data_IF_799635816687
#
_entry.id   IF_799635816687
#
_cell.length_a   1.000
_cell.length_b   1.000
_cell.length_c   1.000
_cell.angle_alpha   90.00
_cell.angle_beta   90.00
_cell.angle_gamma   90.00
#
_symmetry.space_group_name_H-M   'P 1'
#
loop_
_entity.id
_entity.type
_entity.pdbx_description
1 polymer ?
#
# COMPACT_ATOMS: atom_id res chain seq x y z
N UNK A 1 -3.44 -4.40 8.47
CA UNK A 1 -4.12 -4.78 7.10
C UNK A 1 -5.29 -4.63 7.21
N UNK A 2 -5.81 -5.25 8.37
CA UNK A 2 -7.72 -5.02 8.38
C UNK A 2 -7.94 -3.61 8.55
N UNK A 3 -7.48 -2.67 9.08
CA UNK A 3 -8.14 -1.18 8.79
C UNK A 3 -7.90 -0.64 7.65
N UNK A 4 -7.11 -1.27 6.64
CA UNK A 4 -6.62 -0.43 5.65
C UNK A 4 -7.77 -1.23 4.55
N UNK A 5 -8.36 -2.50 4.83
CA UNK A 5 -9.36 -3.49 4.06
C UNK A 5 -11.05 -2.42 4.35
N UNK A 6 -10.78 -2.10 5.37
CA UNK A 6 -12.00 -1.87 6.25
C UNK A 6 -12.30 -0.34 5.32
N UNK A 7 -10.82 0.33 5.33
CA UNK A 7 -11.21 1.27 4.77
C UNK A 7 -12.35 1.66 2.92
N UNK A 8 -10.83 0.24 1.99
CA UNK A 8 -11.03 0.13 0.77
C UNK A 8 -12.44 -0.20 0.71
N UNK A 9 -13.08 -0.83 1.03
CA UNK A 9 -14.38 -1.27 1.47
C UNK A 9 -15.27 -0.19 1.43
N UNK A 10 -15.47 0.76 2.12
CA UNK A 10 -16.16 1.75 2.25
C UNK A 10 -15.91 3.41 1.42
N UNK A 11 -15.32 2.70 0.12
CA UNK A 11 -14.96 3.70 -0.84
C UNK A 11 -13.30 4.19 -0.80
N UNK A 12 -13.05 4.62 0.76
CA UNK A 12 -11.52 5.42 1.10
C UNK A 12 -10.56 4.86 0.40
N UNK A 13 -10.52 4.47 -0.67
CA UNK A 13 -8.85 4.01 -1.16
C UNK A 13 -8.14 4.41 -0.87
N UNK A 14 -8.03 5.98 -0.95
CA UNK A 14 -7.01 6.84 -0.59
C UNK A 14 -6.13 6.34 0.41
N UNK A 15 -7.30 6.59 1.91
CA UNK A 15 -7.26 6.44 2.63
C UNK A 15 -6.68 5.39 3.70
N UNK A 16 -6.95 3.73 2.74
CA UNK A 16 -6.37 2.77 2.76
C UNK A 16 -4.96 2.37 2.00
N UNK A 17 -4.65 2.90 1.20
CA UNK A 17 -3.16 2.97 0.70
C UNK A 17 -2.29 3.95 1.24
N UNK A 18 -2.46 4.91 1.79
CA UNK A 18 -1.90 5.56 3.10
C UNK A 18 -2.04 4.73 4.05
N UNK A 19 -2.59 4.06 4.08
CA UNK A 19 -2.72 2.73 5.67
C UNK A 19 -1.40 1.98 5.19
N UNK A 20 -1.54 1.66 4.31
CA UNK A 20 -0.52 0.75 3.48
C UNK A 20 1.32 0.74 3.23
N UNK A 21 0.93 2.62 3.14
CA UNK A 21 2.20 2.83 2.76
C UNK A 21 3.04 3.25 4.48
N UNK A 22 2.32 3.60 5.67
CA UNK A 22 2.42 3.79 6.67
C UNK A 22 2.93 2.27 7.34
N UNK A 23 2.27 1.27 6.63
CA UNK A 23 2.92 -0.18 7.29
C UNK A 23 4.01 -0.85 6.94
N UNK A 24 3.96 -0.05 5.20
CA UNK A 24 5.74 -0.15 5.06
C UNK A 24 6.26 0.19 5.48
N UNK A 25 6.74 1.46 6.23
CA UNK A 25 7.53 2.64 6.54
C UNK A 25 7.45 1.58 7.95
N UNK A 26 7.07 1.66 9.08
CA UNK A 26 6.92 1.43 9.97
C UNK A 26 7.75 -0.21 10.23
N UNK A 27 8.14 -0.80 9.01
CA UNK A 27 8.68 -2.02 8.69
C UNK A 27 9.49 -2.15 7.58
N UNK A 28 10.62 -1.24 7.90
CA UNK A 28 11.57 -0.54 7.24
C UNK A 28 13.06 -1.30 7.79
N UNK A 29 12.98 -2.03 8.55
CA UNK A 29 13.87 -3.07 8.44
C UNK A 29 13.75 -4.41 8.02
N UNK A 30 12.49 -5.04 7.73
CA UNK A 30 12.09 -6.16 7.20
C UNK A 30 12.17 -6.01 5.57
N UNK A 31 12.01 -4.92 5.03
CA UNK A 31 11.88 -5.20 3.41
C UNK A 31 13.22 -4.84 2.71
N UNK A 32 14.62 -4.35 3.81
CA UNK A 32 15.69 -4.29 3.43
C UNK A 32 16.40 -5.66 3.07
N UNK A 33 15.80 -6.29 4.15
CA UNK A 33 16.33 -7.79 3.93
C UNK A 33 16.03 -8.69 2.74
N UNK A 34 14.49 -8.31 2.08
CA UNK A 34 13.76 -8.73 1.08
C UNK A 34 13.93 -9.20 0.27
N UNK A 35 13.90 -10.29 -0.66
CA UNK A 35 13.64 -10.62 -2.10
C UNK A 35 13.80 -9.19 -2.47
N UNK A 36 14.12 -9.27 -4.21
CA UNK A 36 14.16 -8.04 -5.22
C UNK A 36 13.33 -8.21 -5.13
N UNK A 37 11.97 -9.10 -5.78
CA UNK A 37 10.32 -8.74 -6.41
C UNK A 37 9.69 -7.82 -5.25
N UNK A 38 9.90 -7.99 -4.01
CA UNK A 38 9.32 -7.99 -2.52
C UNK A 38 9.59 -6.05 -2.62
N UNK A 39 11.37 -5.75 -2.40
CA UNK A 39 11.97 -4.48 -2.72
C UNK A 39 11.13 -3.38 -3.16
N UNK A 40 10.81 -4.04 -4.78
CA UNK A 40 10.55 -3.50 -6.03
C UNK A 40 8.69 -2.80 -5.32
N UNK A 41 8.17 -4.03 -5.25
CA UNK A 41 7.13 -3.77 -4.38
C UNK A 41 6.54 -2.35 -3.19
N UNK A 42 7.97 -2.55 -2.36
CA UNK A 42 7.75 -1.57 -1.63
C UNK A 42 8.29 -0.12 -1.69
N UNK A 43 9.16 -0.16 -3.12
CA UNK A 43 9.75 1.02 -3.89
C UNK A 43 8.02 1.77 -4.21
N UNK A 44 7.45 1.13 -5.12
CA UNK A 44 6.40 1.28 -5.53
C UNK A 44 5.21 2.27 -4.47
N UNK A 45 5.13 1.30 -3.48
CA UNK A 45 4.14 1.49 -2.67
C UNK A 45 4.83 3.21 -2.28
N UNK A 46 5.92 3.17 -1.75
CA UNK A 46 6.70 4.45 -0.87
C UNK A 46 6.56 5.53 -2.35
N UNK A 47 6.92 5.32 -3.35
CA UNK A 47 6.22 6.34 -4.22
C UNK A 47 5.50 7.34 -4.55
N UNK A 48 4.05 6.79 -3.99
CA UNK A 48 2.81 7.24 -3.67
C UNK A 48 3.26 8.18 -2.92
N UNK A 49 2.52 9.61 -3.32
CA UNK A 49 2.58 10.84 -2.58
C UNK A 49 1.60 10.80 -1.74
N UNK A 50 2.10 11.62 -0.46
CA UNK A 50 1.57 11.95 0.69
C UNK A 50 0.06 13.34 0.22
N UNK A 51 -0.80 13.21 0.97
CA UNK A 51 -1.90 13.93 1.63
C UNK A 51 -1.69 15.21 0.49
N UNK A 52 -0.71 15.94 0.95
CA UNK A 52 -0.69 17.56 0.47
C UNK A 52 -0.58 16.90 -1.14
N UNK A 53 -0.33 16.75 -1.95
CA UNK A 53 -0.63 16.02 -3.25
C UNK A 53 -2.20 15.91 -3.87
N UNK A 54 -2.63 17.07 -3.98
CA UNK A 54 -4.06 17.21 -4.47
C UNK A 54 -4.20 16.43 -5.96
N UNK A 55 -3.22 16.12 -6.99
CA UNK A 55 -2.76 15.59 -8.20
C UNK A 55 -3.42 14.02 -8.19
N UNK A 56 -2.66 13.07 -6.60
CA UNK A 56 -3.25 11.94 -6.69
C UNK A 56 -4.56 11.53 -6.04
N UNK A 57 -5.61 12.43 -6.25
CA UNK A 57 -6.72 12.09 -6.30
C UNK A 57 -7.34 11.72 -7.43
N UNK A 58 -6.62 12.53 -8.28
CA UNK A 58 -7.31 11.93 -9.88
C UNK A 58 -6.78 10.32 -9.98
N UNK A 59 -5.82 9.90 -9.48
CA UNK A 59 -4.80 8.81 -10.21
C UNK A 59 -5.63 7.54 -8.86
N UNK A 60 -5.73 7.82 -8.13
CA UNK A 60 -6.80 7.08 -6.67
C UNK A 60 -7.78 6.43 -7.04
N UNK A 61 -9.01 6.66 -8.07
CA UNK A 61 -10.23 6.21 -8.59
C UNK A 61 -10.15 5.10 -9.45
N UNK A 62 -8.60 5.11 -9.50
CA UNK A 62 -9.07 3.91 -10.68
C UNK A 62 -8.89 2.69 -9.59
N UNK A 63 -8.54 2.31 -8.89
CA UNK A 63 -8.28 1.07 -7.44
C UNK A 63 -9.40 0.42 -7.18
N UNK A 64 -9.56 -0.35 -7.97
CA UNK A 64 -10.56 -1.59 -7.38
C UNK A 64 -10.31 -1.77 -6.20
N UNK A 65 -11.81 -2.68 -5.50
CA UNK A 65 -11.24 -2.87 -3.90
C UNK A 65 -10.60 -4.70 -4.36
N UNK A 66 -11.06 -4.87 -5.89
CA UNK A 66 -9.85 -6.43 -5.99
C UNK A 66 -8.75 -5.94 -6.02
N UNK A 67 -7.91 -5.03 -6.84
CA UNK A 67 -6.51 -4.70 -6.81
C UNK A 67 -5.99 -4.46 -5.88
N UNK A 68 -7.11 -3.60 -4.46
CA UNK A 68 -6.52 -3.14 -3.17
C UNK A 68 -6.37 -4.27 -2.62
N UNK A 69 -6.84 -5.30 -2.32
CA UNK A 69 -7.17 -6.73 -1.48
C UNK A 69 -5.92 -7.75 -1.66
N UNK A 70 -5.71 -7.74 -3.23
CA UNK A 70 -4.32 -8.38 -4.15
C UNK A 70 -3.37 -7.53 -3.51
N UNK A 71 -3.18 -6.61 -3.57
CA UNK A 71 -2.24 -5.49 -3.13
C UNK A 71 -1.86 -5.47 -1.72
N UNK A 72 -2.74 -5.70 -1.15
CA UNK A 72 -3.27 -6.01 0.30
C UNK A 72 -2.25 -7.78 0.88
N UNK A 73 -2.47 -8.61 0.22
CA UNK A 73 -2.21 -9.77 0.43
C UNK A 73 -0.32 -9.89 -0.40
N UNK A 74 -0.05 -9.37 -1.31
CA UNK A 74 1.05 -9.62 -1.65
C UNK A 74 2.28 -8.99 -1.05
N UNK A 75 1.59 -7.50 -0.44
CA UNK A 75 2.68 -6.86 0.44
C UNK A 75 2.95 -7.83 2.10
N UNK A 76 1.57 -8.54 2.50
CA UNK A 76 1.41 -9.13 3.33
C UNK A 76 2.24 -10.16 3.37
N UNK A 77 2.93 -11.04 2.30
CA UNK A 77 3.61 -12.04 1.79
C UNK A 77 5.22 -11.58 2.07
N UNK A 78 5.15 -10.73 0.98
CA UNK A 78 6.51 -9.84 1.31
C UNK A 78 6.87 -9.70 2.11
N UNK A 79 6.26 -9.38 3.54
CA UNK A 79 6.66 -8.64 5.15
C UNK A 79 6.64 -10.28 5.54
N UNK A 80 6.44 -11.77 5.01
CA UNK A 80 6.94 -12.43 5.51
C UNK A 80 8.30 -13.42 5.44
N UNK A 81 9.26 -12.95 4.35
CA UNK A 81 9.41 -13.16 3.74
C UNK A 81 11.35 -12.22 4.36
#
# INVERSE_FOLDING_TARGET
METALKLARKGKVLSALMFLKHYVIENQERWENSIEECRELFEVIMSMPSLNDESWRIFVPSITIDDFEELTLRVSECMRY
#
